data_IF_696164803067
#
_entry.id   IF_696164803067
#
_cell.length_a   1.000
_cell.length_b   1.000
_cell.length_c   1.000
_cell.angle_alpha   90.00
_cell.angle_beta   90.00
_cell.angle_gamma   90.00
#
_symmetry.space_group_name_H-M   'P 1'
#
loop_
_entity.id
_entity.type
_entity.pdbx_description
1 polymer ?
#
# COMPACT_ATOMS: atom_id res chain seq x y z
N UNK A 1 -23.00 -16.96 88.37
CA UNK A 1 -22.05 -17.67 87.25
C UNK A 1 -22.53 -18.19 86.08
N UNK A 2 -22.23 -17.86 85.19
CA UNK A 2 -22.42 -17.27 83.85
C UNK A 2 -23.50 -18.03 82.95
N UNK A 3 -24.50 -17.29 82.69
CA UNK A 3 -25.47 -17.63 81.42
C UNK A 3 -25.07 -17.88 80.07
N UNK A 4 -25.00 -18.95 79.35
CA UNK A 4 -24.91 -19.33 78.12
C UNK A 4 -25.52 -18.35 77.37
N UNK A 5 -25.00 -17.43 75.83
CA UNK A 5 -25.65 -17.12 75.27
C UNK A 5 -25.37 -18.19 73.83
N UNK A 6 -26.04 -17.83 73.08
CA UNK A 6 -26.09 -18.48 71.91
C UNK A 6 -26.03 -17.43 70.92
N UNK A 7 -25.31 -17.90 69.72
CA UNK A 7 -25.15 -17.01 68.63
C UNK A 7 -25.50 -17.76 67.77
N UNK A 8 -26.76 -17.18 66.84
CA UNK A 8 -27.58 -17.49 65.78
C UNK A 8 -26.36 -17.24 64.72
N UNK A 9 -25.61 -18.20 63.98
CA UNK A 9 -24.74 -17.54 62.54
C UNK A 9 -25.89 -17.78 61.30
N UNK A 10 -26.40 -15.87 61.07
CA UNK A 10 -26.84 -15.75 59.98
C UNK A 10 -26.09 -15.84 58.50
N UNK A 11 -26.31 -16.98 57.81
CA UNK A 11 -25.77 -17.72 56.61
C UNK A 11 -26.30 -16.73 55.18
N UNK A 12 -25.58 -15.65 55.31
CA UNK A 12 -25.68 -14.51 53.84
C UNK A 12 -24.93 -14.95 52.50
N UNK A 13 -26.30 -15.90 51.81
CA UNK A 13 -26.06 -16.04 50.68
C UNK A 13 -25.53 -14.83 49.73
N UNK A 14 -24.06 -15.10 49.16
CA UNK A 14 -23.36 -14.80 48.08
C UNK A 14 -23.70 -15.43 46.54
N UNK A 15 -24.79 -13.97 46.68
CA UNK A 15 -25.38 -14.30 45.06
C UNK A 15 -24.07 -13.38 44.52
N UNK A 16 -22.84 -14.88 43.40
CA UNK A 16 -21.91 -14.34 42.83
C UNK A 16 -22.34 -13.73 41.06
N UNK A 17 -21.89 -12.61 40.84
CA UNK A 17 -22.34 -11.66 39.94
C UNK A 17 -21.76 -13.11 38.80
N UNK A 18 -22.56 -13.11 37.41
CA UNK A 18 -22.43 -14.33 36.59
C UNK A 18 -21.75 -13.11 35.55
N UNK A 19 -20.41 -13.83 35.49
CA UNK A 19 -19.40 -13.33 34.61
C UNK A 19 -20.08 -13.47 33.26
N UNK A 20 -20.94 -12.50 32.40
CA UNK A 20 -20.83 -12.37 30.72
C UNK A 20 -19.91 -12.21 30.25
N UNK A 21 -19.02 -13.68 29.83
CA UNK A 21 -18.57 -14.00 28.79
C UNK A 21 -18.18 -13.17 27.57
N UNK A 22 -17.76 -11.92 27.26
CA UNK A 22 -17.52 -10.96 26.78
C UNK A 22 -17.23 -11.61 24.93
N UNK A 23 -18.11 -12.07 24.02
CA UNK A 23 -18.18 -12.66 23.27
C UNK A 23 -17.12 -12.11 22.73
N UNK A 24 -15.86 -12.94 22.36
CA UNK A 24 -14.65 -12.60 21.26
C UNK A 24 -15.44 -12.12 20.05
N UNK A 25 -15.14 -10.65 19.49
CA UNK A 25 -15.26 -10.49 18.37
C UNK A 25 -14.78 -11.51 17.05
N UNK A 26 -16.11 -12.22 16.61
CA UNK A 26 -16.03 -13.45 15.94
C UNK A 26 -15.49 -13.22 14.48
N UNK A 27 -16.15 -11.72 14.14
CA UNK A 27 -15.93 -10.88 12.88
C UNK A 27 -14.41 -11.87 12.20
N UNK A 28 -14.17 -12.76 11.26
CA UNK A 28 -13.22 -13.44 10.37
C UNK A 28 -12.71 -12.48 9.41
N UNK A 29 -11.12 -12.32 9.70
CA UNK A 29 -10.17 -11.83 8.75
C UNK A 29 -10.59 -11.53 7.34
N UNK A 30 -10.37 -10.07 6.22
CA UNK A 30 -10.62 -10.45 5.04
C UNK A 30 -9.83 -11.73 4.09
N UNK A 31 -9.18 -11.77 4.43
CA UNK A 31 -8.19 -13.07 4.02
C UNK A 31 -7.01 -13.48 4.88
N UNK A 32 -6.10 -14.76 5.05
CA UNK A 32 -5.16 -15.01 5.99
C UNK A 32 -3.89 -13.73 6.00
N UNK A 33 -3.62 -13.45 6.83
CA UNK A 33 -2.63 -12.51 6.67
C UNK A 33 -3.11 -10.89 6.98
N UNK A 34 -4.06 -10.46 6.66
CA UNK A 34 -4.88 -9.16 6.69
C UNK A 34 -4.61 -8.78 7.73
N UNK A 35 -3.88 -7.72 7.86
CA UNK A 35 -3.82 -6.83 8.96
C UNK A 35 -4.20 -5.45 9.02
N UNK A 36 -3.67 -4.50 10.42
CA UNK A 36 -4.29 -3.36 10.58
C UNK A 36 -5.82 -2.86 10.73
N UNK A 37 -6.28 -1.53 10.80
CA UNK A 37 -7.37 -1.38 11.11
C UNK A 37 -8.61 -1.77 10.32
N UNK A 38 -8.37 -1.90 9.08
CA UNK A 38 -8.65 -2.69 7.98
C UNK A 38 -8.76 -4.30 7.53
N UNK A 39 -8.21 -5.15 8.98
CA UNK A 39 -8.25 -6.57 8.65
C UNK A 39 -9.31 -7.29 8.40
N UNK A 40 -10.15 -6.95 8.95
CA UNK A 40 -11.89 -7.28 8.60
C UNK A 40 -12.79 -6.78 8.19
N UNK A 41 -12.00 -6.14 7.28
CA UNK A 41 -13.51 -5.34 5.82
C UNK A 41 -13.51 -6.67 5.57
N UNK A 42 -14.97 -6.68 5.24
CA UNK A 42 -15.59 -7.62 4.45
C UNK A 42 -15.26 -7.84 3.15
N UNK A 43 -14.77 -6.81 2.74
CA UNK A 43 -14.92 -6.40 0.70
C UNK A 43 -16.58 -7.02 -0.56
N UNK A 44 -16.53 -7.82 -0.93
CA UNK A 44 -17.08 -8.59 -1.74
C UNK A 44 -18.09 -9.62 -1.05
N UNK A 45 -18.03 -10.27 0.29
CA UNK A 45 -17.85 -11.32 1.05
C UNK A 45 -19.67 -11.77 0.79
N UNK A 46 -20.23 -12.67 0.55
CA UNK A 46 -21.30 -13.13 0.61
C UNK A 46 -22.42 -12.60 -0.39
N UNK A 47 -21.87 -11.71 -1.62
CA UNK A 47 -22.07 -11.08 -2.69
C UNK A 47 -22.04 -11.79 -3.83
N UNK A 48 -22.32 -11.28 -4.92
CA UNK A 48 -22.27 -11.79 -6.44
C UNK A 48 -20.92 -11.78 -6.71
N UNK A 49 -20.50 -13.27 -7.55
CA UNK A 49 -19.66 -12.97 -8.06
C UNK A 49 -19.58 -12.59 -9.59
N UNK A 50 -18.67 -11.69 -10.05
CA UNK A 50 -18.60 -11.34 -11.50
C UNK A 50 -17.21 -11.44 -12.17
N UNK A 51 -17.36 -12.22 -12.80
CA UNK A 51 -16.46 -12.68 -13.87
C UNK A 51 -16.20 -11.68 -15.41
N UNK A 52 -14.68 -11.21 -14.79
CA UNK A 52 -14.48 -10.43 -16.45
C UNK A 52 -13.82 -11.41 -17.37
N UNK A 53 -14.56 -11.55 -18.05
CA UNK A 53 -14.01 -12.42 -19.27
C UNK A 53 -13.67 -11.92 -21.01
N UNK A 54 -12.86 -10.49 -20.62
CA UNK A 54 -12.66 -9.59 -22.00
C UNK A 54 -11.59 -8.73 -21.24
N UNK A 55 -10.63 -8.33 -21.95
CA UNK A 55 -9.83 -7.24 -21.96
C UNK A 55 -9.62 -6.03 -22.57
N UNK A 56 -11.26 -5.72 -22.95
CA UNK A 56 -11.90 -4.48 -23.27
C UNK A 56 -11.93 -3.16 -22.01
N UNK A 57 -11.54 -1.96 -21.90
CA UNK A 57 -11.56 -1.02 -21.15
C UNK A 57 -12.93 -0.91 -20.93
N UNK A 58 -13.48 -1.15 -21.78
CA UNK A 58 -15.18 -0.74 -21.24
C UNK A 58 -16.58 -2.06 -21.77
N UNK A 59 -17.93 -2.36 -21.32
CA UNK A 59 -18.99 -3.12 -22.27
C UNK A 59 -18.52 -4.52 -21.64
N UNK A 60 -19.29 -5.64 -21.76
CA UNK A 60 -20.28 -6.62 -21.14
C UNK A 60 -18.79 -7.34 -21.20
N UNK A 61 -18.76 -7.67 -19.53
CA UNK A 61 -17.44 -8.74 -19.59
C UNK A 61 -16.15 -8.02 -18.98
N UNK A 62 -16.25 -6.73 -19.16
CA UNK A 62 -14.68 -5.97 -18.69
C UNK A 62 -14.99 -5.67 -17.16
N UNK A 63 -13.59 -5.60 -16.74
CA UNK A 63 -13.14 -5.33 -15.54
C UNK A 63 -13.91 -3.84 -14.93
N UNK A 64 -14.01 -3.21 -15.74
CA UNK A 64 -15.10 -2.04 -15.25
C UNK A 64 -16.15 -1.82 -15.43
N UNK A 65 -17.32 -3.10 -16.21
CA UNK A 65 -18.56 -2.91 -15.65
C UNK A 65 -18.70 -3.81 -14.86
N UNK A 66 -17.67 -5.07 -14.29
CA UNK A 66 -17.75 -5.75 -12.89
C UNK A 66 -17.71 -4.61 -12.18
N UNK A 67 -16.73 -3.35 -11.83
CA UNK A 67 -16.52 -2.46 -11.10
C UNK A 67 -17.57 -1.88 -10.45
N UNK A 68 -18.26 -1.16 -11.69
CA UNK A 68 -19.72 -0.26 -12.19
C UNK A 68 -20.86 -0.85 -11.44
N UNK A 69 -21.13 -2.53 -10.85
CA UNK A 69 -21.89 -3.10 -10.76
C UNK A 69 -22.52 -2.40 -9.25
N UNK A 70 -23.62 -2.41 -8.71
CA UNK A 70 -24.05 -1.92 -7.34
C UNK A 70 -24.23 -3.05 -6.64
N UNK A 71 -23.87 -3.09 -5.01
CA UNK A 71 -24.13 -4.00 -4.30
C UNK A 71 -22.58 -4.91 -4.19
N UNK A 72 -22.70 -6.04 -2.79
CA UNK A 72 -21.80 -6.48 -2.25
C UNK A 72 -21.42 -7.39 -3.81
N UNK A 73 -19.95 -7.45 -4.12
CA UNK A 73 -19.39 -8.50 -5.02
C UNK A 73 -17.91 -8.64 -4.88
N UNK A 74 -17.96 -9.69 -5.55
CA UNK A 74 -16.55 -10.15 -5.83
C UNK A 74 -15.72 -10.21 -7.61
N UNK A 75 -15.26 -9.77 -7.88
CA UNK A 75 -14.51 -9.82 -8.92
C UNK A 75 -13.41 -10.70 -9.41
N UNK A 76 -13.52 -11.53 -9.83
CA UNK A 76 -13.02 -13.00 -10.56
C UNK A 76 -12.52 -12.71 -12.05
N UNK A 77 -11.27 -13.58 -12.62
CA UNK A 77 -10.84 -13.25 -13.70
C UNK A 77 -10.74 -14.75 -14.74
N UNK A 78 -11.21 -14.47 -15.42
CA UNK A 78 -11.50 -15.86 -16.64
C UNK A 78 -10.46 -15.33 -17.99
N UNK A 79 -10.03 -14.05 -17.75
CA UNK A 79 -8.96 -13.63 -18.44
C UNK A 79 -7.36 -13.10 -17.99
N UNK A 80 -6.41 -13.20 -18.83
CA UNK A 80 -5.47 -12.49 -18.00
C UNK A 80 -4.79 -11.80 -19.69
N UNK A 81 -4.16 -10.79 -18.67
CA UNK A 81 -3.29 -9.91 -19.97
C UNK A 81 -3.40 -8.41 -19.42
N UNK A 82 -3.37 -7.99 -20.88
CA UNK A 82 -3.36 -5.89 -20.10
C UNK A 82 -4.26 -5.40 -21.06
N UNK A 83 -4.83 -4.34 -19.75
CA UNK A 83 -5.93 -3.79 -20.13
C UNK A 83 -5.75 -2.58 -20.17
N UNK A 84 -6.17 -1.73 -21.39
CA UNK A 84 -5.47 -0.26 -21.91
C UNK A 84 -6.74 0.38 -22.00
N UNK A 85 -6.80 1.31 -20.50
CA UNK A 85 -7.76 1.99 -20.05
C UNK A 85 -7.63 3.73 -21.37
N UNK A 86 -6.43 3.78 -21.95
CA UNK A 86 -6.70 5.17 -22.92
C UNK A 86 -6.23 6.25 -22.15
N UNK A 87 -5.92 6.59 -21.04
CA UNK A 87 -5.66 7.28 -20.07
C UNK A 87 -6.91 7.82 -19.21
N UNK A 88 -7.65 7.22 -18.89
CA UNK A 88 -8.99 6.80 -18.26
C UNK A 88 -9.13 6.26 -16.68
N UNK A 89 -9.19 7.17 -15.99
CA UNK A 89 -8.47 6.40 -14.36
C UNK A 89 -9.71 6.05 -14.29
N UNK A 90 -9.92 4.64 -13.10
CA UNK A 90 -10.91 4.22 -12.71
C UNK A 90 -11.36 4.81 -11.85
N UNK A 91 -12.69 4.71 -11.72
CA UNK A 91 -13.13 5.14 -9.93
C UNK A 91 -13.93 4.16 -9.05
N UNK A 92 -13.90 3.65 -8.61
CA UNK A 92 -14.54 2.76 -7.39
C UNK A 92 -15.43 3.36 -6.26
N UNK A 93 -17.00 3.55 -6.90
CA UNK A 93 -17.91 3.81 -5.55
C UNK A 93 -19.00 3.12 -5.37
N UNK A 94 -18.90 1.95 -5.58
CA UNK A 94 -19.68 1.25 -4.85
C UNK A 94 -18.95 0.57 -3.76
N UNK A 95 -19.00 0.34 -2.88
CA UNK A 95 -19.00 -0.08 -1.72
C UNK A 95 -18.94 -1.45 -1.81
N UNK A 96 -17.93 -2.36 -0.50
CA UNK A 96 -18.41 -3.75 -0.72
C UNK A 96 -17.64 -4.49 -1.91
N UNK A 97 -16.58 -4.09 -2.25
CA UNK A 97 -16.00 -4.71 -3.25
C UNK A 97 -15.29 -5.49 -2.98
N UNK A 98 -14.40 -6.89 -3.50
CA UNK A 98 -13.37 -7.29 -3.73
C UNK A 98 -12.92 -7.54 -5.06
N UNK A 99 -11.87 -7.41 -5.42
CA UNK A 99 -10.97 -7.20 -6.58
C UNK A 99 -10.06 -8.54 -6.49
N UNK A 100 -10.06 -9.77 -6.77
CA UNK A 100 -9.20 -10.89 -7.00
C UNK A 100 -9.08 -11.17 -7.97
N UNK A 101 -7.42 -10.38 -8.16
CA UNK A 101 -6.51 -10.47 -9.50
C UNK A 101 -6.02 -11.55 -9.35
N UNK A 102 -5.80 -12.49 -8.29
CA UNK A 102 -5.15 -13.41 -8.21
C UNK A 102 -5.99 -14.73 -9.02
N UNK A 103 -6.80 -14.80 -9.33
CA UNK A 103 -7.52 -15.54 -9.77
C UNK A 103 -7.40 -15.45 -11.35
N UNK A 104 -6.89 -14.51 -12.05
CA UNK A 104 -6.82 -14.49 -13.36
C UNK A 104 -5.42 -15.62 -13.53
N UNK A 105 -5.56 -16.28 -14.70
CA UNK A 105 -4.89 -16.76 -15.56
C UNK A 105 -2.87 -16.03 -15.91
N UNK A 106 -2.48 -16.99 -15.95
CA UNK A 106 -0.97 -16.10 -16.23
C UNK A 106 -1.21 -15.45 -17.65
N UNK A 107 -0.85 -14.17 -17.54
CA UNK A 107 0.38 -13.38 -16.34
C UNK A 107 -0.17 -12.78 -15.30
N UNK A 108 -1.71 -12.63 -15.84
CA UNK A 108 -2.66 -11.88 -14.87
C UNK A 108 -2.86 -10.62 -15.21
N UNK A 109 -3.25 -9.73 -14.39
CA UNK A 109 -4.26 -8.60 -14.80
C UNK A 109 -2.92 -7.28 -14.51
N UNK A 110 -3.00 -6.26 -15.89
CA UNK A 110 -2.06 -5.46 -16.06
C UNK A 110 -2.69 -4.24 -16.50
N UNK A 111 -3.36 -3.17 -15.73
CA UNK A 111 -3.80 -2.23 -16.34
C UNK A 111 -2.55 -1.12 -16.61
N UNK A 112 -2.92 -0.46 -17.97
CA UNK A 112 -1.95 -0.03 -18.41
C UNK A 112 -2.44 2.05 -18.63
N UNK A 113 -1.60 2.94 -18.56
CA UNK A 113 -2.50 4.12 -18.75
C UNK A 113 -3.81 4.44 -18.59
N UNK A 114 -3.61 4.38 -17.19
CA UNK A 114 -4.44 4.72 -16.06
C UNK A 114 -4.23 4.68 -14.53
N UNK A 115 -4.86 5.23 -13.48
CA UNK A 115 -4.76 5.39 -12.08
C UNK A 115 -6.30 4.53 -11.55
N UNK A 116 -5.68 4.03 -10.48
CA UNK A 116 -7.23 3.76 -9.29
C UNK A 116 -7.55 4.86 -8.44
N UNK A 117 -9.02 5.77 -8.39
CA UNK A 117 -9.54 6.49 -7.43
C UNK A 117 -10.27 4.92 -6.70
N UNK A 118 -10.47 4.86 -5.23
CA UNK A 118 -11.36 4.69 -4.24
C UNK A 118 -11.92 5.41 -3.54
N UNK A 119 -12.86 5.89 -3.75
CA UNK A 119 -13.91 7.10 -3.54
C UNK A 119 -15.37 6.80 -2.56
N UNK A 120 -14.84 5.59 -1.75
CA UNK A 120 -16.33 4.67 -1.42
C UNK A 120 -15.14 3.74 0.03
N UNK A 121 -16.08 2.65 0.86
CA UNK A 121 -15.50 1.60 1.59
C UNK A 121 -15.88 0.59 1.47
N UNK A 122 -14.99 -0.65 2.26
CA UNK A 122 -15.12 -1.50 2.13
C UNK A 122 -15.16 -2.29 1.13
N UNK A 123 -13.29 -2.11 1.03
CA UNK A 123 -13.02 -2.42 -0.28
C UNK A 123 -11.65 -3.48 -0.37
N UNK A 124 -11.15 -4.42 -1.08
CA UNK A 124 -10.10 -5.29 -1.22
C UNK A 124 -9.56 -5.00 -2.81
N UNK A 125 -8.47 -5.00 -2.92
CA UNK A 125 -7.75 -4.77 -4.07
C UNK A 125 -6.37 -5.95 -3.88
N UNK A 126 -6.33 -7.02 -4.62
CA UNK A 126 -5.49 -7.81 -4.68
C UNK A 126 -4.89 -8.19 -5.42
N UNK A 127 -3.34 -8.63 -6.14
CA UNK A 127 -2.88 -8.88 -6.68
C UNK A 127 -3.18 -8.55 -8.63
N UNK A 128 -2.86 -6.88 -8.65
CA UNK A 128 -2.81 -6.83 -9.85
C UNK A 128 -1.89 -5.64 -10.45
N UNK A 129 -1.72 -5.45 -10.82
CA UNK A 129 -0.54 -4.33 -11.89
C UNK A 129 -1.27 -3.19 -12.51
N UNK A 130 -0.83 -2.22 -12.13
CA UNK A 130 -1.17 -0.66 -12.63
C UNK A 130 0.18 0.29 -13.22
N UNK A 131 0.31 0.46 -14.35
CA UNK A 131 1.52 1.21 -14.97
C UNK A 131 0.91 2.18 -15.72
N UNK A 132 1.01 3.17 -14.82
CA UNK A 132 -0.13 4.67 -15.06
C UNK A 132 0.80 4.96 -16.82
N UNK A 133 1.95 5.57 -16.76
CA UNK A 133 3.06 6.05 -17.60
C UNK A 133 2.52 7.17 -17.96
N UNK A 134 3.16 7.93 -18.68
CA UNK A 134 3.07 9.41 -19.57
C UNK A 134 2.79 9.32 -20.84
N UNK A 135 3.06 7.95 -21.46
CA UNK A 135 1.85 7.90 -22.76
C UNK A 135 2.32 8.96 -24.01
N UNK A 136 3.77 9.10 -24.02
CA UNK A 136 4.24 10.39 -25.13
C UNK A 136 3.65 11.40 -24.24
N UNK A 137 2.61 11.82 -23.62
CA UNK A 137 2.46 13.35 -23.32
C UNK A 137 3.81 14.22 -23.34
N UNK A 138 3.40 15.52 -23.72
CA UNK A 138 4.47 16.60 -23.49
C UNK A 138 4.71 16.82 -22.61
N UNK A 139 5.66 17.09 -21.52
CA UNK A 139 5.92 17.56 -20.55
C UNK A 139 5.03 18.54 -19.90
N UNK A 140 4.43 18.58 -18.37
CA UNK A 140 3.68 19.43 -18.04
C UNK A 140 2.28 19.34 -18.89
N UNK A 141 2.00 18.67 -19.73
CA UNK A 141 0.78 18.81 -20.61
C UNK A 141 -0.74 18.67 -19.85
N UNK A 142 -0.64 18.09 -18.67
CA UNK A 142 -1.62 18.01 -17.61
C UNK A 142 -2.20 16.52 -17.50
N UNK A 143 -1.79 15.35 -17.55
CA UNK A 143 -1.66 13.97 -17.68
C UNK A 143 -1.52 13.72 -16.02
N UNK A 144 -1.56 13.88 -15.08
CA UNK A 144 -1.56 13.73 -14.07
C UNK A 144 -2.15 12.78 -13.06
N UNK A 145 -1.99 11.72 -13.48
CA UNK A 145 -3.29 10.65 -12.88
C UNK A 145 -2.28 9.87 -11.72
N UNK A 146 -3.01 9.55 -10.36
CA UNK A 146 -2.40 8.73 -9.57
C UNK A 146 -2.02 7.08 -10.02
N UNK A 147 -0.89 6.33 -9.59
CA UNK A 147 -1.53 4.89 -9.83
C UNK A 147 -2.57 4.25 -9.04
N UNK A 148 -2.46 4.68 -7.68
CA UNK A 148 -3.74 4.01 -6.75
C UNK A 148 -3.12 5.62 -5.71
N UNK A 149 -5.17 5.61 -5.57
CA UNK A 149 -5.48 6.23 -4.74
C UNK A 149 -6.61 6.28 -3.68
N UNK A 150 -6.60 6.64 -2.67
CA UNK A 150 -8.16 6.56 -1.80
C UNK A 150 -8.49 8.15 -1.67
N UNK A 151 -10.05 8.45 -2.20
CA UNK A 151 -10.29 10.02 -1.97
C UNK A 151 -11.36 9.71 -1.25
N UNK A 152 -11.21 10.19 0.28
CA UNK A 152 -11.98 10.01 1.45
C UNK A 152 -12.43 9.00 1.87
N UNK A 153 -11.76 7.58 1.70
CA UNK A 153 -12.10 6.21 1.75
C UNK A 153 -12.11 5.51 2.65
N UNK A 154 -13.01 4.67 3.19
CA UNK A 154 -12.87 3.87 4.57
C UNK A 154 -12.57 2.74 4.68
N UNK A 155 -11.65 1.57 5.30
CA UNK A 155 -11.88 -0.14 5.35
C UNK A 155 -11.18 -0.28 4.12
N UNK A 156 -10.10 0.00 3.70
CA UNK A 156 -9.62 -0.33 2.36
C UNK A 156 -8.11 -1.30 2.41
N UNK A 157 -7.87 -2.42 2.13
CA UNK A 157 -6.68 -3.55 1.70
C UNK A 157 -6.32 -3.48 0.20
N UNK A 158 -5.09 -3.00 0.49
CA UNK A 158 -4.34 -2.68 -0.82
C UNK A 158 -3.18 -3.80 -0.75
N UNK A 159 -2.96 -5.14 -1.07
CA UNK A 159 -2.42 -6.25 -0.74
C UNK A 159 -1.92 -6.90 -2.12
N UNK A 160 -0.28 -6.56 -2.25
CA UNK A 160 0.18 -7.83 -3.46
C UNK A 160 -0.15 -6.45 -4.52
N UNK A 161 -0.21 -5.54 -4.81
CA UNK A 161 -0.12 -4.82 -6.04
C UNK A 161 1.40 -4.29 -6.06
N UNK A 162 1.51 -4.30 -7.90
CA UNK A 162 2.33 -3.76 -8.27
C UNK A 162 1.38 -2.14 -8.94
N UNK A 163 2.37 -0.92 -8.56
CA UNK A 163 1.81 0.13 -9.01
C UNK A 163 3.15 1.18 -9.18
N UNK A 164 3.36 1.28 -10.49
CA UNK A 164 4.67 2.10 -11.16
C UNK A 164 3.60 3.28 -12.13
N UNK A 165 4.91 4.23 -12.58
CA UNK A 165 5.21 4.79 -13.37
C UNK A 165 3.97 5.97 -13.18
N UNK A 166 3.82 6.02 -12.01
CA UNK A 166 3.05 7.41 -11.27
C UNK A 166 3.01 8.93 -11.99
N UNK A 167 2.19 9.42 -12.32
CA UNK A 167 2.51 10.70 -12.74
C UNK A 167 2.12 11.72 -11.51
N UNK A 168 1.73 11.94 -10.42
CA UNK A 168 1.47 12.25 -9.40
C UNK A 168 1.80 10.86 -8.07
N UNK A 169 1.28 10.18 -7.96
CA UNK A 169 1.33 9.67 -6.60
C UNK A 169 1.64 7.89 -7.44
N UNK A 170 2.26 6.88 -6.73
CA UNK A 170 1.96 5.77 -7.12
C UNK A 170 1.31 4.96 -6.01
N UNK A 171 1.29 5.21 -4.71
CA UNK A 171 0.42 4.50 -3.95
C UNK A 171 -0.56 5.24 -2.49
N UNK A 172 -1.58 6.40 -2.47
CA UNK A 172 -1.17 7.33 -1.99
C UNK A 172 -2.93 7.23 -1.26
N UNK A 173 -3.44 7.86 -0.16
CA UNK A 173 -4.50 7.73 0.94
C UNK A 173 -5.36 9.57 0.98
N UNK A 174 -5.82 9.83 0.56
CA UNK A 174 -6.18 11.16 0.27
C UNK A 174 -7.54 11.67 0.71
N UNK A 175 -7.75 12.57 0.67
CA UNK A 175 -9.16 13.23 1.08
C UNK A 175 -9.45 14.83 1.42
N UNK A 176 -10.09 15.72 1.59
CA UNK A 176 -10.50 16.85 2.09
C UNK A 176 -9.72 16.96 3.48
N UNK A 177 -8.85 17.86 3.77
CA UNK A 177 -8.56 18.62 4.54
C UNK A 177 -9.62 18.55 6.06
N UNK A 178 -10.14 19.35 5.43
CA UNK A 178 -11.54 19.38 6.71
C UNK A 178 -12.68 19.49 6.37
N UNK A 179 -13.29 18.73 7.16
CA UNK A 179 -15.10 18.25 6.68
C UNK A 179 -15.25 18.75 8.44
N UNK A 180 -16.23 19.74 8.50
CA UNK A 180 -17.15 20.06 9.57
C UNK A 180 -16.03 20.95 10.06
N UNK A 181 -16.43 20.87 11.46
CA UNK A 181 -15.86 21.71 12.38
C UNK A 181 -15.06 21.32 13.46
N UNK A 182 -14.87 20.15 14.02
CA UNK A 182 -14.30 19.54 14.88
C UNK A 182 -12.97 18.60 14.35
N UNK A 183 -11.84 17.91 14.72
CA UNK A 183 -10.80 16.85 14.61
C UNK A 183 -11.19 15.66 14.06
N UNK A 184 -12.76 15.35 14.57
CA UNK A 184 -13.00 13.88 14.57
C UNK A 184 -13.97 14.12 13.72
N UNK A 185 -14.75 15.03 13.23
CA UNK A 185 -15.35 15.22 11.78
C UNK A 185 -14.33 15.31 10.92
N UNK A 186 -13.65 15.73 10.73
CA UNK A 186 -12.14 15.88 9.63
C UNK A 186 -11.86 14.47 9.59
N UNK A 187 -11.54 13.96 10.12
CA UNK A 187 -10.97 12.38 9.85
C UNK A 187 -11.81 11.45 9.75
N UNK A 188 -13.26 11.92 9.99
CA UNK A 188 -14.40 11.03 9.38
C UNK A 188 -14.02 11.36 7.88
N UNK A 189 -14.34 12.49 7.29
CA UNK A 189 -14.69 12.98 6.02
C UNK A 189 -13.56 12.73 5.22
N UNK A 190 -12.36 12.47 6.08
CA UNK A 190 -10.75 11.61 4.98
C UNK A 190 -10.85 10.66 4.89
N UNK A 191 -10.16 10.39 4.16
CA UNK A 191 -9.45 8.68 4.22
C UNK A 191 -8.74 8.68 5.46
N UNK A 192 -9.29 7.35 6.04
CA UNK A 192 -9.31 6.20 7.45
C UNK A 192 -9.07 5.08 7.29
N UNK A 193 -8.01 3.88 7.88
CA UNK A 193 -8.14 2.22 8.25
C UNK A 193 -8.17 2.33 6.49
N UNK A 194 -6.97 2.49 6.34
CA UNK A 194 -6.09 1.85 4.52
C UNK A 194 -5.16 0.97 5.06
N UNK A 195 -4.80 0.36 4.78
CA UNK A 195 -3.53 -1.20 4.65
C UNK A 195 -3.41 -1.06 3.37
N UNK A 196 -2.01 -0.76 2.81
CA UNK A 196 -0.87 -0.85 2.50
C UNK A 196 -0.26 -2.07 2.35
N UNK A 197 -0.33 -3.39 2.00
CA UNK A 197 1.02 -4.39 2.75
C UNK A 197 0.95 -5.23 1.04
N UNK A 198 2.51 -5.91 1.63
CA UNK A 198 2.99 -6.29 0.58
C UNK A 198 3.25 -5.85 -1.01
N UNK A 199 3.20 -4.67 -1.07
CA UNK A 199 2.80 -3.82 -2.44
C UNK A 199 4.66 -3.58 -3.16
N UNK A 200 4.68 -3.53 -4.60
CA UNK A 200 5.94 -2.62 -5.01
C UNK A 200 4.77 -1.37 -5.74
N UNK A 201 5.90 -0.27 -5.00
CA UNK A 201 5.58 0.97 -5.53
C UNK A 201 6.99 1.90 -5.94
N UNK A 202 6.81 1.83 -7.31
CA UNK A 202 8.33 2.28 -7.89
C UNK A 202 7.86 2.92 -9.09
N UNK A 203 9.36 3.50 -9.57
CA UNK A 203 9.41 4.97 -10.51
C UNK A 203 8.61 5.72 -10.91
N UNK A 204 8.06 6.41 -9.75
CA UNK A 204 7.25 7.63 -10.13
C UNK A 204 8.21 8.33 -11.18
N UNK A 205 7.46 9.26 -12.16
CA UNK A 205 7.97 10.10 -14.00
C UNK A 205 7.93 10.96 -12.98
N UNK A 206 9.67 11.53 -12.80
CA UNK A 206 10.36 12.56 -12.12
C UNK A 206 9.63 14.10 -13.22
N UNK A 207 10.27 14.30 -14.53
CA UNK A 207 9.99 15.66 -15.40
C UNK A 207 8.94 15.01 -16.47
N UNK A 208 7.50 14.63 -16.31
CA UNK A 208 6.76 14.04 -17.01
C UNK A 208 5.60 15.57 -17.22
N UNK A 209 4.25 14.36 -17.66
CA UNK A 209 3.35 15.17 -17.73
C UNK A 209 2.80 16.20 -16.56
N UNK A 210 2.92 15.93 -15.27
CA UNK A 210 2.61 16.73 -14.46
C UNK A 210 2.43 18.36 -14.32
N UNK A 211 1.36 18.76 -14.12
CA UNK A 211 1.64 20.55 -14.73
C UNK A 211 2.78 21.27 -13.93
N UNK A 212 3.05 20.74 -12.41
CA UNK A 212 3.54 21.04 -11.60
C UNK A 212 5.14 20.97 -11.66
N UNK A 213 5.30 20.43 -12.45
CA UNK A 213 7.21 20.43 -12.72
C UNK A 213 7.19 18.59 -12.03
N UNK A 214 8.35 18.33 -11.56
CA UNK A 214 9.22 17.21 -11.15
C UNK A 214 7.71 16.79 -10.35
N UNK A 215 7.23 15.89 -10.60
CA UNK A 215 6.03 14.46 -9.47
C UNK A 215 6.59 13.24 -9.45
N UNK A 216 7.68 12.77 -9.08
CA UNK A 216 8.10 11.15 -9.14
C UNK A 216 7.37 11.38 -7.30
N UNK A 217 6.47 10.81 -6.96
CA UNK A 217 6.34 10.70 -5.84
C UNK A 217 5.61 8.93 -5.88
N UNK A 218 6.16 8.66 -4.48
CA UNK A 218 5.75 7.45 -4.05
C UNK A 218 4.21 7.05 -3.37
N UNK A 219 3.73 7.39 -2.21
CA UNK A 219 2.73 7.71 -1.25
C UNK A 219 2.30 9.42 -0.20
N UNK A 220 1.68 9.91 -0.88
CA UNK A 220 0.70 10.96 -0.09
C UNK A 220 0.00 10.53 0.89
N UNK A 221 -0.11 10.63 2.28
CA UNK A 221 -1.09 10.97 3.24
C UNK A 221 -1.93 12.06 3.38
N UNK A 222 -2.74 12.43 3.34
CA UNK A 222 -3.49 13.66 3.57
C UNK A 222 -3.85 14.28 5.06
N UNK A 223 -3.63 15.14 4.98
CA UNK A 223 -4.18 15.66 6.10
C UNK A 223 -5.33 15.24 7.15
N UNK A 224 -5.42 14.92 8.39
CA UNK A 224 -6.18 14.05 9.46
C UNK A 224 -6.45 12.73 8.92
N UNK A 225 -5.79 12.43 7.89
CA UNK A 225 -6.04 10.48 7.12
C UNK A 225 -5.56 9.90 8.70
N UNK A 226 -6.44 8.85 9.21
CA UNK A 226 -5.76 8.43 10.31
C UNK A 226 -5.77 6.61 10.16
N UNK A 227 -5.42 5.89 10.71
CA UNK A 227 -5.39 4.29 10.65
C UNK A 227 -4.69 3.72 9.46
N UNK A 228 -3.67 4.85 8.58
CA UNK A 228 -3.02 3.92 7.44
C UNK A 228 -1.97 3.26 8.13
N UNK A 229 -1.92 1.93 7.31
CA UNK A 229 -0.74 0.97 7.44
C UNK A 229 -0.18 0.66 6.16
N UNK A 230 1.20 1.15 6.27
CA UNK A 230 2.27 0.28 5.23
C UNK A 230 3.07 -0.66 5.77
N UNK A 231 2.52 -2.07 5.24
CA UNK A 231 3.39 -3.14 6.38
C UNK A 231 3.82 -4.10 4.93
N UNK A 232 5.38 -4.21 5.02
CA UNK A 232 6.14 -4.73 4.07
C UNK A 232 5.84 -4.34 2.36
N UNK A 233 5.91 -3.23 2.18
CA UNK A 233 6.07 -2.44 0.65
C UNK A 233 7.20 -2.32 0.45
N UNK A 234 7.77 -2.33 -0.74
CA UNK A 234 8.80 -1.47 -1.50
C UNK A 234 8.20 -0.54 -2.07
N UNK A 235 8.98 0.47 -1.63
CA UNK A 235 9.37 1.78 -2.98
C UNK A 235 10.82 1.69 -3.06
N UNK A 236 10.46 2.16 -4.48
CA UNK A 236 12.08 2.01 -5.51
C UNK A 236 12.03 3.31 -6.41
N UNK A 237 13.23 3.72 -5.99
CA UNK A 237 13.53 5.18 -7.76
C UNK A 237 12.44 5.81 -7.76
N UNK A 238 12.01 6.12 -6.44
CA UNK A 238 11.00 7.43 -6.49
C UNK A 238 11.74 8.88 -6.32
N UNK A 239 11.57 10.28 -6.98
CA UNK A 239 12.30 11.42 -6.15
C UNK A 239 11.87 11.36 -4.47
N UNK A 240 10.73 11.38 -4.29
CA UNK A 240 10.26 11.39 -2.74
C UNK A 240 9.25 11.23 -2.37
N UNK A 241 8.66 11.52 -1.20
CA UNK A 241 7.35 10.99 -0.54
C UNK A 241 7.17 9.80 -0.67
N UNK A 242 8.15 8.57 0.33
CA UNK A 242 8.21 7.34 0.89
C UNK A 242 8.01 7.16 2.11
N UNK A 243 6.66 7.40 3.17
CA UNK A 243 5.62 8.31 1.96
C UNK A 243 5.72 9.64 2.91
N UNK A 244 5.38 10.50 2.54
CA UNK A 244 4.82 12.36 2.96
C UNK A 244 3.78 12.00 4.20
N UNK A 245 3.48 11.85 5.24
CA UNK A 245 2.71 12.27 6.20
C UNK A 245 2.02 13.85 6.43
N UNK A 246 0.91 14.07 5.94
CA UNK A 246 0.39 15.80 6.30
C UNK A 246 -0.20 15.57 7.78
N UNK A 247 -0.76 17.03 8.09
CA UNK A 247 -0.76 17.88 9.55
C UNK A 247 -2.05 16.20 9.81
N UNK A 248 -1.77 16.59 11.21
CA UNK A 248 -2.85 15.36 11.59
C UNK A 248 -2.53 13.99 11.21
N UNK A 249 -2.29 13.58 10.18
CA UNK A 249 -2.70 12.68 9.77
C UNK A 249 -1.34 11.72 10.42
N UNK A 250 -2.12 10.56 10.91
CA UNK A 250 -1.45 8.95 11.52
C UNK A 250 -0.77 7.60 10.28
N UNK A 251 0.19 7.23 10.61
CA UNK A 251 0.64 5.88 9.85
C UNK A 251 1.28 5.16 10.94
N UNK A 252 1.05 4.17 10.77
CA UNK A 252 2.50 3.22 11.17
C UNK A 252 3.01 2.28 10.07
N UNK A 253 3.98 2.24 9.84
CA UNK A 253 5.12 1.49 9.29
C UNK A 253 6.03 0.56 9.73
N UNK A 254 5.66 -0.31 9.08
CA UNK A 254 6.11 -2.01 9.52
C UNK A 254 6.85 -2.87 8.21
N UNK A 255 8.36 -2.98 8.58
CA UNK A 255 9.26 -4.27 7.89
C UNK A 255 8.86 -3.22 6.24
N UNK A 256 9.23 -2.12 5.65
CA UNK A 256 9.12 -1.54 4.41
C UNK A 256 10.37 -1.35 4.33
N UNK A 257 10.60 -1.56 2.75
CA UNK A 257 11.87 -1.10 1.94
C UNK A 257 11.79 -0.05 0.96
N UNK A 258 12.32 1.17 1.59
CA UNK A 258 12.71 2.04 0.78
C UNK A 258 14.14 2.33 -0.07
N UNK A 259 14.26 1.94 -1.86
CA UNK A 259 15.06 1.92 -2.45
C UNK A 259 15.41 3.27 -2.90
N UNK A 260 16.74 3.45 -3.61
CA UNK A 260 16.98 5.01 -4.15
C UNK A 260 15.76 6.16 -3.73
N UNK A 261 15.47 6.36 -2.59
CA UNK A 261 14.84 8.10 -3.27
C UNK A 261 16.08 8.91 -3.32
N UNK A 262 15.57 9.94 -3.89
CA UNK A 262 16.50 11.16 -4.55
C UNK A 262 15.99 12.13 -3.51
N UNK A 263 15.56 12.83 -3.47
CA UNK A 263 15.23 13.75 -2.74
C UNK A 263 14.92 13.83 -1.21
N UNK A 264 14.02 13.06 -0.42
CA UNK A 264 13.07 12.62 0.52
C UNK A 264 12.71 11.45 0.44
N UNK A 265 13.06 10.74 1.46
CA UNK A 265 12.58 9.45 1.88
C UNK A 265 11.26 9.51 2.78
N UNK A 266 11.07 8.81 4.08
CA UNK A 266 9.78 9.20 4.57
C UNK A 266 10.01 11.22 4.93
N UNK A 267 8.85 11.41 4.92
CA UNK A 267 8.57 12.90 5.60
C UNK A 267 7.30 13.39 5.93
N UNK A 268 7.31 14.36 7.05
CA UNK A 268 6.05 15.09 6.96
C UNK A 268 6.50 16.53 7.23
N UNK A 269 4.76 17.03 6.97
CA UNK A 269 4.86 18.78 6.78
C UNK A 269 3.05 18.84 7.68
N UNK A 270 3.06 19.89 8.08
CA UNK A 270 2.10 20.20 8.27
C UNK A 270 2.05 22.10 7.57
N UNK A 271 1.69 22.49 6.83
CA UNK A 271 1.90 24.31 6.60
C UNK A 271 1.03 24.62 6.61
N UNK A 272 1.35 25.49 7.34
CA UNK A 272 0.18 26.97 8.22
C UNK A 272 -0.74 27.66 6.66
N UNK A 273 0.02 27.70 5.29
CA UNK A 273 -0.52 28.01 4.60
C UNK A 273 -1.82 27.59 3.91
N UNK A 274 -1.86 25.92 4.20
CA UNK A 274 -2.81 24.74 4.17
C UNK A 274 -4.03 25.39 5.45
N UNK A 275 -3.46 25.45 6.54
CA UNK A 275 -4.18 25.46 7.73
C UNK A 275 -4.94 26.88 8.13
N UNK A 276 -4.30 28.08 7.52
CA UNK A 276 -5.09 29.58 7.76
C UNK A 276 -6.65 29.60 8.82
N UNK A 277 -6.67 29.82 9.60
CA UNK A 277 -8.02 28.97 10.66
C UNK A 277 -8.34 28.37 11.33
N UNK A 278 -7.52 27.60 11.67
CA UNK A 278 -7.59 26.29 11.97
C UNK A 278 -6.28 25.78 13.03
N UNK A 279 -6.20 25.70 14.24
CA UNK A 279 -5.50 24.82 14.95
C UNK A 279 -4.73 23.84 14.41
N UNK A 280 -3.77 23.83 14.65
CA UNK A 280 -2.70 23.00 14.08
C UNK A 280 -2.98 21.39 15.30
N UNK A 281 -2.82 20.43 14.33
CA UNK A 281 -3.13 19.02 14.66
C UNK A 281 -1.88 18.27 14.87
N UNK A 282 -0.87 17.63 15.45
CA UNK A 282 -0.16 16.54 15.89
C UNK A 282 -0.01 15.97 15.00
N UNK A 283 0.72 15.30 14.21
CA UNK A 283 0.52 14.16 13.09
C UNK A 283 1.77 12.84 14.00
N UNK A 284 0.96 11.82 13.59
CA UNK A 284 1.87 10.44 14.32
C UNK A 284 2.32 9.96 13.20
N UNK A 285 3.42 9.49 13.81
CA UNK A 285 4.40 8.30 12.76
C UNK A 285 5.08 7.01 13.89
N UNK A 286 4.60 5.98 13.69
CA UNK A 286 5.20 4.57 14.03
C UNK A 286 5.74 3.98 13.37
N UNK A 287 7.03 3.81 13.51
CA UNK A 287 8.11 3.12 12.06
C UNK A 287 9.00 1.95 12.83
N UNK A 288 8.91 0.95 12.28
CA UNK A 288 9.79 -0.20 13.21
C UNK A 288 10.10 -1.42 12.17
N UNK A 289 10.92 -1.36 12.09
CA UNK A 289 11.91 -2.59 11.41
C UNK A 289 12.03 -2.18 9.70
N UNK A 290 12.04 -0.83 9.69
CA UNK A 290 12.05 -0.30 8.21
C UNK A 290 13.59 -0.25 7.52
N UNK A 291 13.33 -0.34 6.04
CA UNK A 291 14.76 -0.42 5.70
C UNK A 291 14.66 0.76 4.40
N UNK A 292 15.75 1.39 4.78
CA UNK A 292 15.94 3.30 3.95
C UNK A 292 17.83 2.20 3.46
N UNK A 293 18.12 2.32 2.29
CA UNK A 293 18.75 2.13 1.16
C UNK A 293 19.14 3.03 0.22
N UNK A 294 20.14 4.06 0.22
CA UNK A 294 20.39 4.69 -0.94
C UNK A 294 20.54 4.28 -2.32
N UNK A 295 20.48 4.48 -3.42
CA UNK A 295 20.72 4.21 -4.48
C UNK A 295 21.71 4.85 -5.52
N UNK A 296 21.44 5.23 -6.94
CA UNK A 296 22.34 5.97 -7.78
C UNK A 296 21.89 7.65 -7.49
N UNK A 297 21.06 8.42 -7.29
CA UNK A 297 20.00 8.78 -7.09
C UNK A 297 20.13 9.55 -5.69
N UNK A 298 20.20 9.14 -4.57
CA UNK A 298 20.24 9.69 -3.45
C UNK A 298 21.13 10.46 -3.41
N UNK A 299 20.61 11.39 -2.68
CA UNK A 299 21.45 12.85 -2.15
C UNK A 299 22.29 12.67 -1.54
N UNK A 300 23.37 12.97 -1.41
CA UNK A 300 23.96 12.19 0.04
C UNK A 300 23.80 13.13 1.42
N UNK A 301 24.08 12.18 2.41
CA UNK A 301 23.68 12.26 3.66
C UNK A 301 21.73 12.26 3.63
N UNK A 302 21.48 11.92 2.89
CA UNK A 302 19.77 11.89 3.07
C UNK A 302 19.41 11.59 4.40
N UNK A 303 18.43 11.85 5.51
CA UNK A 303 17.76 11.35 6.62
C UNK A 303 16.74 10.15 5.96
N UNK A 304 16.82 9.17 7.08
CA UNK A 304 15.41 8.65 7.25
C UNK A 304 14.08 8.96 7.44
N UNK A 305 14.03 10.21 7.79
CA UNK A 305 12.96 11.06 8.27
C UNK A 305 12.90 12.51 7.98
N UNK A 306 12.58 13.30 7.64
CA UNK A 306 12.39 14.76 7.31
C UNK A 306 11.98 15.49 7.83
N UNK A 307 11.27 16.42 7.87
CA UNK A 307 10.52 17.21 9.18
C UNK A 307 10.39 18.46 8.45
N UNK A 308 9.26 19.48 7.82
CA UNK A 308 8.77 20.33 7.49
C UNK A 308 7.55 21.17 8.13
N UNK A 309 6.96 22.52 7.65
CA UNK A 309 6.51 23.06 7.60
C UNK A 309 6.22 24.09 9.51
N UNK A 310 5.26 23.69 9.79
CA UNK A 310 4.85 24.39 10.61
C UNK A 310 4.33 23.86 12.06
N UNK A 311 3.82 22.74 11.82
CA UNK A 311 2.78 21.92 13.05
C UNK A 311 3.69 20.82 13.22
N UNK A 312 4.01 20.34 14.93
CA UNK A 312 4.42 19.58 15.46
C UNK A 312 3.98 17.93 14.54
N UNK A 313 4.98 16.96 14.37
CA UNK A 313 4.89 15.06 14.78
C UNK A 313 5.78 14.63 15.79
N UNK A 314 4.53 13.86 16.20
CA UNK A 314 5.00 12.75 17.19
C UNK A 314 5.77 11.53 16.42
N UNK A 315 6.22 10.95 16.95
CA UNK A 315 7.36 9.90 16.33
C UNK A 315 8.10 8.68 17.55
N UNK A 316 7.66 7.58 17.16
CA UNK A 316 8.16 6.46 17.45
C UNK A 316 8.93 5.53 16.68
N UNK A 317 10.48 5.37 16.91
CA UNK A 317 11.25 4.96 15.93
C UNK A 317 11.70 3.71 16.52
N UNK A 318 11.99 2.63 16.08
CA UNK A 318 12.72 1.08 16.57
C UNK A 318 13.09 0.32 15.70
N UNK A 319 14.39 0.03 15.27
CA UNK A 319 14.77 -1.06 14.65
C UNK A 319 14.72 -0.77 13.31
N UNK A 320 14.99 0.59 12.69
CA UNK A 320 14.66 1.23 11.46
C UNK A 320 16.29 1.18 10.58
N UNK A 321 16.67 0.65 9.78
CA UNK A 321 18.24 0.86 8.94
C UNK A 321 17.77 1.55 7.79
N UNK A 322 18.87 2.74 8.16
CA UNK A 322 19.29 3.90 7.25
C UNK A 322 20.60 3.83 6.70
N UNK A 323 20.72 3.34 5.37
CA UNK A 323 22.25 3.38 4.96
C UNK A 323 22.36 4.09 3.76
N UNK A 324 23.02 4.32 2.85
CA UNK A 324 23.64 5.11 1.82
C UNK A 324 23.96 4.07 0.56
N UNK A 325 23.97 3.93 -0.58
CA UNK A 325 24.22 2.98 -1.93
C UNK A 325 25.78 2.18 -1.01
N UNK A 326 26.68 2.49 -0.54
CA UNK A 326 27.39 2.08 -0.10
C UNK A 326 27.49 1.34 1.28
N UNK A 327 26.58 1.53 2.09
CA UNK A 327 26.35 1.02 3.60
C UNK A 327 26.50 1.76 4.13
N UNK A 328 27.34 2.22 4.24
CA UNK A 328 27.39 3.77 5.89
C UNK A 328 25.71 4.01 6.53
N UNK A 329 26.07 4.36 7.71
CA UNK A 329 24.88 4.84 8.04
C UNK A 329 24.75 6.60 7.91
N UNK A 330 23.46 6.35 7.46
CA UNK A 330 22.43 8.36 7.21
C UNK A 330 22.12 8.50 8.49
N UNK A 331 21.82 10.12 8.44
CA UNK A 331 21.00 10.45 9.71
C UNK A 331 19.56 9.88 9.84
N UNK A 332 18.75 9.65 10.75
CA UNK A 332 18.02 9.37 11.21
C UNK A 332 16.81 10.37 10.52
N UNK A 333 17.33 11.38 11.43
CA UNK A 333 16.17 12.84 11.29
C UNK A 333 17.07 13.85 10.39
N UNK A 334 16.64 14.24 9.72
CA UNK A 334 16.88 16.02 9.08
C UNK A 334 15.27 16.92 8.87
N UNK A 335 15.78 18.09 7.75
CA UNK A 335 14.55 19.30 7.57
C UNK A 335 14.85 19.34 6.62
N UNK A 336 13.84 19.76 6.05
CA UNK A 336 14.12 20.40 4.67
C UNK A 336 13.54 21.82 4.57
N UNK A 337 13.67 22.98 4.75
CA UNK A 337 13.79 24.35 5.04
C UNK A 337 14.14 24.44 6.17
N UNK A 338 14.33 25.62 6.22
CA UNK A 338 13.62 25.82 8.01
C UNK A 338 11.98 25.61 8.57
N UNK A 339 11.91 25.40 9.64
CA UNK A 339 10.77 24.90 10.15
C UNK A 339 10.56 24.93 11.51
N UNK A 340 9.47 25.89 12.02
CA UNK A 340 9.25 25.68 13.93
C UNK A 340 8.71 24.79 13.83
N UNK A 341 7.94 23.27 13.42
CA UNK A 341 7.69 22.38 13.69
C UNK A 341 9.05 21.49 14.64
N UNK A 342 7.91 21.08 15.61
CA UNK A 342 9.38 19.74 16.29
C UNK A 342 8.66 18.52 16.12
N UNK A 343 9.83 17.59 16.14
CA UNK A 343 9.70 16.14 16.07
C UNK A 343 9.68 15.73 17.57
N UNK A 344 8.78 15.14 18.16
CA UNK A 344 8.21 14.89 19.59
C UNK A 344 8.58 13.40 19.57
N UNK A 345 9.48 12.76 20.08
CA UNK A 345 9.78 11.65 20.33
C UNK A 345 9.09 11.23 21.59
N UNK A 346 8.11 10.23 20.81
CA UNK A 346 7.49 8.95 22.05
C UNK A 346 8.05 7.78 22.70
N UNK A 347 8.07 7.61 23.68
CA UNK A 347 7.98 6.43 24.67
C UNK A 347 7.81 5.01 24.29
N UNK A 348 6.65 5.09 23.60
CA UNK A 348 6.02 3.69 23.23
C UNK A 348 5.11 4.30 21.94
N UNK A 349 4.58 2.97 20.99
CA UNK A 349 4.46 3.12 19.80
C UNK A 349 2.67 3.64 19.68
N UNK A 350 2.79 4.94 18.17
CA UNK A 350 1.64 5.05 18.68
C UNK A 350 0.24 4.70 18.00
N UNK A 351 0.46 3.47 17.67
CA UNK A 351 -0.19 2.95 16.94
C UNK A 351 0.00 1.32 17.36
N UNK A 352 -1.41 0.58 17.43
CA UNK A 352 -1.21 -0.99 18.06
C UNK A 352 -0.02 -1.72 17.08
N UNK A 353 1.00 -2.92 17.27
CA UNK A 353 1.65 -3.36 16.29
C UNK A 353 1.26 -4.56 17.17
N UNK A 354 0.12 -5.41 17.76
CA UNK A 354 -0.48 -6.81 18.23
C UNK A 354 -1.21 -7.15 16.31
N UNK A 355 -0.53 -8.18 16.01
CA UNK A 355 -1.34 -8.83 14.94
C UNK A 355 -0.22 -8.91 13.67
N UNK A 356 1.02 -7.90 14.27
CA UNK A 356 2.06 -8.17 13.15
C UNK A 356 3.01 -9.27 13.24
N UNK A 357 3.64 -9.43 12.04
CA UNK A 357 4.98 -10.40 11.87
C UNK A 357 5.95 -9.37 12.08
N UNK A 358 6.44 -8.81 12.80
CA UNK A 358 7.57 -7.92 12.54
C UNK A 358 9.18 -8.79 12.57
N UNK A 359 9.52 -8.72 11.45
CA UNK A 359 11.02 -9.16 11.12
C UNK A 359 12.06 -8.12 12.04
N UNK A 360 13.29 -9.19 12.20
CA UNK A 360 14.36 -8.23 12.53
C UNK A 360 14.83 -7.69 10.99
N UNK A 361 15.25 -6.26 11.22
CA UNK A 361 15.31 -5.34 10.42
C UNK A 361 16.37 -5.75 9.16
N UNK A 362 17.83 -6.98 9.57
CA UNK A 362 18.53 -7.28 8.53
C UNK A 362 17.75 -8.41 7.70
N UNK A 363 16.73 -8.98 8.26
CA UNK A 363 15.78 -10.01 7.22
C UNK A 363 14.82 -9.33 6.21
N UNK A 364 14.23 -8.00 6.44
CA UNK A 364 13.36 -7.60 5.73
C UNK A 364 13.08 -7.64 4.42
N UNK A 365 14.52 -6.79 4.19
CA UNK A 365 14.90 -6.70 2.58
C UNK A 365 14.73 -7.85 1.71
N UNK A 366 15.35 -9.07 2.39
CA UNK A 366 15.01 -10.61 1.87
C UNK A 366 13.95 -10.93 2.10
N UNK A 367 12.98 -10.56 2.65
CA UNK A 367 11.55 -11.00 2.49
C UNK A 367 10.77 -10.46 1.52
N UNK A 368 10.80 -8.77 1.64
CA UNK A 368 9.95 -8.10 0.35
C UNK A 368 10.55 -7.98 -0.84
N UNK A 369 11.42 -8.45 -0.93
CA UNK A 369 12.58 -8.88 -2.73
C UNK A 369 11.43 -10.38 -3.28
N UNK A 370 11.26 -10.94 -2.11
CA UNK A 370 10.54 -12.43 -2.30
C UNK A 370 9.04 -12.17 -2.33
N UNK A 371 8.37 -11.64 -1.67
CA UNK A 371 7.08 -11.49 -1.52
C UNK A 371 6.20 -9.98 -2.49
N UNK A 372 6.88 -8.89 -2.12
CA UNK A 372 5.91 -7.73 -2.26
C UNK A 372 5.83 -7.63 -4.17
N UNK A 373 4.61 -7.43 -4.54
CA UNK A 373 4.22 -7.09 -5.53
C UNK A 373 2.93 -8.35 -6.28
N UNK A 374 2.83 -7.72 -7.18
CA UNK A 374 1.74 -8.49 -7.81
C UNK A 374 1.17 -9.71 -7.54
N UNK A 375 2.19 -10.30 -8.04
CA UNK A 375 2.53 -12.22 -8.19
C UNK A 375 3.71 -13.00 -7.83
N UNK A 376 4.30 -12.41 -6.37
CA UNK A 376 5.44 -12.78 -6.01
C UNK A 376 5.93 -14.77 -6.61
N UNK A 377 4.65 -15.33 -7.04
CA UNK A 377 4.95 -16.25 -7.61
C UNK A 377 5.23 -16.54 -9.18
N UNK A 378 4.55 -15.52 -9.60
CA UNK A 378 4.49 -15.31 -11.41
C UNK A 378 4.56 -13.68 -11.53
N UNK A 379 5.90 -13.37 -11.71
CA UNK A 379 5.96 -11.96 -11.87
C UNK A 379 6.44 -11.84 -13.59
N UNK A 380 5.82 -10.15 -13.85
CA UNK A 380 5.87 -9.80 -14.81
C UNK A 380 7.68 -9.16 -14.89
N UNK A 381 7.95 -9.30 -16.53
CA UNK A 381 9.45 -8.31 -16.18
C UNK A 381 9.47 -7.68 -15.68
N UNK A 382 8.70 -6.42 -15.49
CA UNK A 382 9.38 -5.23 -15.17
C UNK A 382 9.06 -5.22 -13.59
N UNK A 383 8.20 -6.36 -12.35
CA UNK A 383 8.66 -6.41 -11.67
C UNK A 383 10.04 -7.30 -10.98
N UNK A 384 10.39 -7.85 -12.11
CA UNK A 384 11.91 -8.80 -11.97
C UNK A 384 12.81 -7.72 -12.12
N UNK A 385 12.79 -7.05 -13.34
CA UNK A 385 13.81 -5.71 -13.43
C UNK A 385 13.94 -5.13 -12.18
N UNK A 386 12.43 -4.23 -11.60
CA UNK A 386 12.81 -3.17 -10.21
C UNK A 386 13.49 -4.39 -8.97
N UNK A 387 12.66 -5.36 -8.86
CA UNK A 387 13.09 -5.89 -8.34
C UNK A 387 14.81 -6.25 -7.77
N UNK A 388 14.97 -6.63 -9.29
CA UNK A 388 16.74 -7.20 -9.64
C UNK A 388 17.83 -5.87 -9.14
N UNK A 389 16.65 -4.89 -9.66
CA UNK A 389 17.94 -3.26 -9.58
C UNK A 389 18.10 -2.90 -8.17
N UNK A 390 16.94 -2.79 -7.29
CA UNK A 390 17.18 -3.01 -5.78
C UNK A 390 18.42 -4.27 -5.06
N UNK A 391 17.86 -5.34 -5.65
CA UNK A 391 18.87 -6.30 -4.75
C UNK A 391 20.30 -5.94 -5.18
N UNK A 392 20.59 -5.69 -6.57
CA UNK A 392 21.98 -5.46 -6.86
C UNK A 392 22.64 -3.70 -6.55
N UNK A 393 21.84 -3.00 -6.37
CA UNK A 393 22.15 -1.57 -5.98
C UNK A 393 22.17 -0.99 -7.50
N UNK A 394 21.02 -0.95 -8.45
CA UNK A 394 20.97 -0.67 -9.62
C UNK A 394 19.75 0.43 -9.57
N UNK A 395 19.65 0.63 -11.36
CA UNK A 395 18.16 1.77 -11.28
C UNK A 395 18.17 2.84 -10.96
N UNK A 396 17.69 3.54 -12.01
CA UNK A 396 17.67 5.43 -11.28
C UNK A 396 16.37 5.82 -11.55
N UNK A 397 15.95 6.90 -11.10
CA UNK A 397 14.89 7.95 -11.07
C UNK A 397 14.69 8.00 -12.75
N UNK A 398 13.76 7.96 -13.36
CA UNK A 398 12.73 8.40 -14.79
C UNK A 398 11.79 9.09 -15.12
N UNK A 399 12.12 9.80 -16.30
CA UNK A 399 11.12 10.78 -17.06
C UNK A 399 9.87 10.02 -17.23
N UNK A 400 10.32 8.65 -18.32
CA UNK A 400 9.24 7.83 -18.42
C UNK A 400 9.49 7.09 -18.68
N UNK A 401 7.66 6.08 -19.29
CA UNK A 401 8.07 4.42 -18.98
C UNK A 401 9.18 3.81 -20.39
N UNK A 402 9.27 4.94 -21.28
CA UNK A 402 10.18 4.18 -22.86
C UNK A 402 11.85 4.22 -22.55
N UNK A 403 12.05 5.50 -20.89
CA UNK A 403 13.51 4.90 -20.55
C UNK A 403 13.84 3.46 -19.77
N UNK A 404 13.13 2.85 -19.80
CA UNK A 404 13.11 1.38 -19.04
C UNK A 404 12.57 0.62 -20.60
N UNK A 405 11.27 -0.49 -20.67
CA UNK A 405 11.07 -1.28 -21.46
C UNK A 405 9.45 -0.81 -21.53
N UNK A 406 8.88 0.11 -21.31
CA UNK A 406 7.90 0.74 -21.81
C UNK A 406 6.15 -0.38 -21.34
N UNK A 407 4.92 -0.03 -22.02
CA UNK A 407 4.28 -0.80 -21.60
C UNK A 407 4.34 -2.10 -21.99
N UNK A 408 4.12 -3.57 -20.81
CA UNK A 408 4.19 -4.89 -21.63
C UNK A 408 3.27 -5.44 -22.97
N UNK A 409 3.49 -6.32 -23.44
CA UNK A 409 2.90 -6.66 -24.81
C UNK A 409 3.28 -8.04 -24.73
N UNK A 410 1.81 -8.46 -23.76
CA UNK A 410 1.72 -9.96 -23.79
C UNK A 410 0.60 -10.65 -24.01
N UNK A 411 0.66 -11.60 -24.70
CA UNK A 411 -0.56 -12.73 -25.42
C UNK A 411 -1.43 -12.52 -24.09
N UNK A 412 -3.14 -12.38 -24.63
CA UNK A 412 -4.24 -12.76 -24.21
C UNK A 412 -4.06 -14.22 -23.71
N UNK A 413 -4.78 -14.59 -22.38
CA UNK A 413 -5.10 -16.33 -22.14
C UNK A 413 -6.14 -16.14 -21.15
N UNK A 414 -7.02 -17.33 -21.36
CA UNK A 414 -8.32 -17.40 -20.85
C UNK A 414 -8.12 -18.77 -20.64
N UNK A 415 -8.54 -18.78 -19.06
CA UNK A 415 -9.15 -20.00 -18.33
C UNK A 415 -10.12 -20.29 -17.60
N UNK A 416 -11.46 -21.13 -17.27
CA UNK A 416 -12.56 -21.02 -16.66
C UNK A 416 -12.35 -20.32 -15.13
N UNK A 417 -12.82 -19.61 -14.28
CA UNK A 417 -13.07 -19.85 -12.85
C UNK A 417 -14.11 -20.59 -12.57
N UNK A 418 -13.31 -21.41 -11.65
CA UNK A 418 -14.01 -23.10 -10.75
C UNK A 418 -14.05 -22.59 -9.50
N UNK A 419 -15.33 -22.07 -8.87
CA UNK A 419 -15.85 -21.73 -7.97
C UNK A 419 -15.38 -22.74 -6.87
N UNK A 420 -16.07 -24.08 -6.73
CA UNK A 420 -15.47 -25.21 -6.07
C UNK A 420 -14.05 -25.33 -5.53
N UNK A 421 -13.24 -24.67 -6.74
CA UNK A 421 -11.50 -24.40 -6.31
C UNK A 421 -11.26 -23.67 -5.28
N UNK A 422 -11.94 -22.48 -5.09
CA UNK A 422 -11.62 -21.53 -4.02
C UNK A 422 -12.33 -21.40 -2.88
N UNK A 423 -12.08 -21.05 -2.10
CA UNK A 423 -12.60 -20.62 -0.67
C UNK A 423 -12.96 -18.70 -1.07
N UNK A 424 -14.53 -18.53 -1.39
CA UNK A 424 -14.97 -17.58 -1.60
C UNK A 424 -14.98 -16.60 -0.73
N UNK A 425 -15.20 -16.83 0.62
CA UNK A 425 -14.91 -15.91 1.55
C UNK A 425 -13.78 -15.05 1.74
N UNK A 426 -12.49 -15.66 1.12
CA UNK A 426 -10.86 -15.42 1.20
C UNK A 426 -10.70 -15.13 0.20
N UNK A 427 -11.25 -15.64 -0.99
CA UNK A 427 -10.49 -15.71 -1.90
C UNK A 427 -9.00 -16.65 -2.09
N UNK A 428 -8.71 -17.31 -1.32
CA UNK A 428 -7.96 -18.37 -1.56
C UNK A 428 -7.78 -19.77 -2.05
N UNK A 429 -7.29 -20.54 -3.18
CA UNK A 429 -7.37 -21.40 -3.82
C UNK A 429 -7.28 -22.31 -2.82
N UNK A 430 -8.47 -23.21 -2.75
CA UNK A 430 -7.76 -24.87 -1.84
C UNK A 430 -6.97 -24.99 -1.88
N UNK A 431 -6.06 -25.46 -3.32
CA UNK A 431 -4.91 -26.14 -3.41
C UNK A 431 -3.82 -25.64 -2.53
N UNK A 432 -4.16 -24.52 -2.83
CA UNK A 432 -2.65 -23.87 -1.83
C UNK A 432 -1.89 -23.24 -3.43
N UNK A 433 -2.33 -23.63 -4.65
CA UNK A 433 -1.27 -23.35 -5.97
C UNK A 433 -2.25 -22.07 -6.52
N UNK A 434 -1.91 -20.55 -6.75
CA UNK A 434 -2.44 -19.94 -7.43
C UNK A 434 -2.06 -20.17 -9.11
N UNK A 435 -2.85 -19.61 -9.57
CA UNK A 435 -3.06 -19.59 -11.16
C UNK A 435 -1.51 -18.85 -12.28
N UNK A 436 -0.80 -19.66 -12.49
CA UNK A 436 0.71 -19.36 -13.39
C UNK A 436 2.18 -19.58 -12.34
N UNK A 437 1.60 -20.06 -11.11
CA UNK A 437 2.53 -20.55 -10.17
C UNK A 437 3.36 -21.61 -10.74
N UNK A 438 4.42 -21.44 -11.44
CA UNK A 438 5.68 -22.55 -11.82
C UNK A 438 6.86 -22.50 -10.40
N UNK A 439 7.25 -23.84 -10.71
CA UNK A 439 8.56 -23.57 -9.93
C UNK A 439 9.89 -24.32 -10.66
N UNK A 440 11.10 -23.95 -10.91
CA UNK A 440 11.63 -22.46 -9.88
C UNK A 440 10.82 -21.08 -9.99
N UNK A 441 11.16 -20.32 -9.36
CA UNK A 441 10.57 -18.94 -9.23
C UNK A 441 10.65 -18.37 -10.50
N UNK A 442 10.60 -17.10 -11.28
CA UNK A 442 10.93 -16.49 -12.21
C UNK A 442 12.37 -16.00 -12.08
N UNK A 443 13.38 -16.08 -12.99
CA UNK A 443 14.00 -15.50 -12.51
C UNK A 443 14.62 -14.47 -13.87
N UNK A 444 15.59 -13.79 -13.44
CA UNK A 444 15.87 -12.55 -14.49
C UNK A 444 15.68 -12.86 -16.03
N UNK A 445 15.59 -12.02 -16.90
CA UNK A 445 15.91 -12.21 -18.38
C UNK A 445 17.31 -11.93 -18.85
N UNK A 446 18.07 -12.74 -18.66
CA UNK A 446 19.43 -12.82 -18.69
C UNK A 446 19.74 -12.15 -20.37
N UNK A 447 21.12 -11.28 -20.44
CA UNK A 447 21.62 -10.96 -21.70
C UNK A 447 21.99 -12.35 -22.31
N UNK A 448 21.93 -12.04 -23.95
CA UNK A 448 22.62 -13.36 -24.85
C UNK A 448 24.68 -14.07 -24.17
N UNK A 449 24.85 -13.05 -23.80
CA UNK A 449 26.20 -13.02 -23.01
C UNK A 449 25.68 -13.89 -21.78
N UNK A 450 24.89 -13.02 -21.26
CA UNK A 450 25.03 -14.09 -19.71
C UNK A 450 24.28 -14.65 -19.95
N UNK A 451 23.49 -15.61 -20.59
CA UNK A 451 22.46 -16.65 -20.60
C UNK A 451 24.32 -17.41 -21.35
N UNK A 452 24.87 -17.29 -22.29
CA UNK A 452 26.22 -18.11 -22.71
C UNK A 452 26.90 -18.33 -21.80
N UNK A 453 27.17 -17.62 -21.20
CA UNK A 453 27.95 -18.15 -19.47
C UNK A 453 27.75 -18.86 -18.90
N UNK A 454 26.37 -18.55 -18.35
CA UNK A 454 26.16 -19.73 -17.40
C UNK A 454 25.75 -21.28 -18.26
N UNK A 455 25.46 -21.02 -19.19
CA UNK A 455 25.43 -22.51 -20.21
C UNK A 455 26.39 -23.08 -20.57
N UNK A 456 27.89 -22.74 -20.23
CA UNK A 456 29.25 -22.76 -20.99
C UNK A 456 29.45 -23.02 -22.31
N UNK A 457 28.44 -22.17 -23.17
CA UNK A 457 28.54 -22.50 -24.65
C UNK A 457 29.39 -21.06 -25.47
#
# INVERSE_FOLDING_TARGET
>A
MPKKLWITALFLALTLPSDMAMAADTTPLAFPGAVGPAAQTPGGRGGQILRVTTLAPDGPGSLKAAIDTPGPRIIVFEVGGVIDMGRQSIEIKHPYLTIAGQTAPGPGITLIRTGIDVKTHDVILRHLRVYTGVDGQPKRSGWEADTFSTVAAHNVIIDHCTLMWGIDENMSASGPRFTGKSVEEWRKGTSHNITFSNNLAAEGLADASHPKGEHSKGSLIHDNATGIVFYRNVWAHNVERNPLIKGGGQALMINNLIYNPQHRAVHYNLMNLEWVGHDYVTGQITAVGNVMRGGNDTDKDLPFLMLGGDGDLAYYGKDNLHVDRHGAALPEFGRYGETQAKLISAKAPLAPLGGYHILPVRDVETSVLSTAGARPWARDAEEIRVLFFVAEGRGDVIDDEKEVSGYPKVKEVRAPFVDAAWDLATMEPKSGVYPGQSTPLPQENLSQRDRASRTGN
#
